data_IF_923546755422
#
_entry.id   IF_923546755422
#
_cell.length_a   1.000
_cell.length_b   1.000
_cell.length_c   1.000
_cell.angle_alpha   90.00
_cell.angle_beta   90.00
_cell.angle_gamma   90.00
#
_symmetry.space_group_name_H-M   'P 1'
#
loop_
_entity.id
_entity.type
_entity.pdbx_description
1 polymer ?
#
# COMPACT_ATOMS: atom_id res chain seq x y z
N UNK A 1 -10.38 17.78 8.70
CA UNK A 1 -8.67 16.96 9.08
C UNK A 1 -9.59 16.09 9.58
N UNK A 2 -9.59 14.76 9.01
CA UNK A 2 -10.11 13.83 9.56
C UNK A 2 -9.29 12.84 10.67
N UNK A 3 -10.58 12.67 11.44
CA UNK A 3 -10.22 12.68 12.83
C UNK A 3 -9.52 10.75 12.68
N UNK A 4 -9.54 9.97 12.23
CA UNK A 4 -9.10 9.21 11.94
C UNK A 4 -7.62 8.58 11.67
N UNK A 5 -7.25 9.96 11.68
CA UNK A 5 -5.74 9.49 11.50
C UNK A 5 -5.57 9.01 10.39
N UNK A 6 -3.76 8.87 9.38
CA UNK A 6 -3.20 8.58 8.33
C UNK A 6 -2.63 7.39 7.94
N UNK A 7 -2.40 7.14 6.65
CA UNK A 7 -2.13 5.41 6.49
C UNK A 7 -0.91 5.24 5.64
N UNK A 8 0.53 4.73 6.37
CA UNK A 8 1.62 4.86 5.28
C UNK A 8 1.80 3.43 4.87
N UNK A 9 1.83 3.11 3.54
CA UNK A 9 2.27 1.94 2.86
C UNK A 9 3.32 1.72 2.47
N UNK A 10 3.75 0.84 2.59
CA UNK A 10 5.50 0.59 2.64
C UNK A 10 5.61 -1.02 2.19
N UNK A 11 6.00 -0.88 0.64
CA UNK A 11 6.21 -2.08 0.11
C UNK A 11 7.65 -2.83 0.26
N UNK A 12 7.63 -4.06 0.89
CA UNK A 12 8.66 -4.69 1.55
C UNK A 12 9.37 -5.44 -0.11
N UNK A 13 9.74 -5.22 -0.61
CA UNK A 13 9.97 -5.62 -2.31
C UNK A 13 10.69 -6.87 -2.13
N UNK A 14 12.38 -7.06 -0.51
CA UNK A 14 12.91 -8.20 -0.68
C UNK A 14 12.10 -9.38 -0.27
N UNK A 15 10.74 -9.30 0.50
CA UNK A 15 9.63 -10.62 1.08
C UNK A 15 9.09 -10.32 0.16
N UNK A 16 8.33 -9.12 -1.05
CA UNK A 16 6.64 -10.06 -1.76
C UNK A 16 5.94 -9.26 -1.03
N UNK A 17 5.89 -8.47 -0.07
CA UNK A 17 5.06 -8.02 0.85
C UNK A 17 4.89 -6.91 1.02
N UNK A 18 3.71 -6.17 1.42
CA UNK A 18 3.19 -4.76 1.26
C UNK A 18 2.80 -4.50 3.24
N UNK A 19 3.17 -4.19 3.66
CA UNK A 19 2.95 -3.14 5.16
C UNK A 19 2.00 -2.11 5.18
N UNK A 20 1.18 -1.91 5.38
CA UNK A 20 0.08 -0.87 5.71
C UNK A 20 0.26 -0.46 7.32
N UNK A 21 0.76 0.70 7.70
CA UNK A 21 1.07 1.67 8.92
C UNK A 21 -0.45 2.52 9.29
N UNK A 22 -1.31 2.52 10.07
CA UNK A 22 -2.16 3.24 10.38
C UNK A 22 -1.65 3.81 11.89
N UNK A 23 -1.40 5.31 11.76
CA UNK A 23 -1.12 6.38 12.41
C UNK A 23 -2.34 7.29 12.93
N UNK A 24 -2.38 7.58 14.29
CA UNK A 24 -3.27 8.54 14.76
C UNK A 24 -2.84 9.90 14.29
N UNK A 25 -3.69 10.90 14.51
CA UNK A 25 -3.53 12.18 14.23
C UNK A 25 -2.05 12.79 15.72
N UNK A 26 -2.18 11.95 16.45
CA UNK A 26 -1.04 12.05 17.41
C UNK A 26 0.03 11.65 17.15
N UNK A 27 0.28 11.32 15.81
CA UNK A 27 1.41 9.77 15.42
C UNK A 27 1.64 8.55 16.23
N UNK A 28 0.76 8.32 16.80
CA UNK A 28 0.86 6.90 17.45
C UNK A 28 0.31 6.13 16.58
N UNK A 29 1.64 5.12 15.94
CA UNK A 29 1.12 3.54 15.58
C UNK A 29 -0.38 3.27 16.43
N UNK A 30 -0.94 3.19 15.33
CA UNK A 30 -2.23 2.47 16.27
C UNK A 30 -2.40 0.80 15.91
N UNK A 31 -1.54 0.54 14.26
CA UNK A 31 -1.49 -0.69 13.60
C UNK A 31 -0.83 -0.77 12.40
N UNK A 32 -0.88 -2.13 12.52
CA UNK A 32 0.08 -2.46 10.84
C UNK A 32 -0.46 -3.59 10.45
N UNK A 33 -0.68 -3.61 9.41
CA UNK A 33 -1.89 -4.73 8.53
C UNK A 33 -0.25 -4.95 7.30
N UNK A 34 -0.06 -6.68 7.25
CA UNK A 34 1.01 -6.90 6.62
C UNK A 34 0.25 -7.91 5.45
N UNK A 35 0.68 -7.72 3.84
CA UNK A 35 0.53 -9.09 3.01
C UNK A 35 0.84 -9.03 2.11
N UNK A 36 1.09 -9.92 0.95
CA UNK A 36 1.65 -10.40 -0.48
C UNK A 36 0.39 -9.49 -1.32
N UNK A 37 -0.92 -9.05 -1.27
CA UNK A 37 -1.69 -8.70 -2.34
C UNK A 37 -2.08 -7.64 -1.80
N UNK A 38 -2.38 -6.67 -2.12
CA UNK A 38 -3.08 -5.75 -2.07
C UNK A 38 -4.61 -5.53 -1.55
N UNK A 39 -4.98 -6.23 -2.83
CA UNK A 39 -6.36 -6.89 -2.36
C UNK A 39 -6.79 -7.55 -1.81
N UNK A 40 -5.94 -8.37 -0.54
CA UNK A 40 -6.66 -9.12 0.51
C UNK A 40 -6.15 -7.94 1.88
N UNK A 41 -4.86 -7.05 1.85
CA UNK A 41 -5.28 -6.02 2.42
C UNK A 41 -6.46 -4.98 2.90
N UNK A 42 -6.65 -4.85 1.48
CA UNK A 42 -7.91 -4.22 1.01
C UNK A 42 -9.46 -4.44 1.72
N UNK A 43 -9.28 -5.76 1.49
CA UNK A 43 -10.62 -6.74 2.21
C UNK A 43 -10.44 -6.55 4.04
N UNK A 44 -9.22 -6.95 4.23
CA UNK A 44 -8.70 -6.93 5.31
C UNK A 44 -9.22 -5.34 6.25
N UNK A 45 -9.28 -4.60 5.77
CA UNK A 45 -9.12 -3.18 6.09
C UNK A 45 -10.79 -2.76 6.60
N UNK A 46 -11.24 -3.09 5.01
CA UNK A 46 -13.25 -2.95 5.16
C UNK A 46 -13.78 -3.75 5.58
N UNK A 47 -13.33 -4.99 5.95
CA UNK A 47 -14.00 -6.27 7.00
C UNK A 47 -13.91 -6.06 8.32
N UNK A 48 -12.93 -5.59 8.39
CA UNK A 48 -12.52 -4.96 9.89
C UNK A 48 -13.38 -3.65 10.40
N UNK A 49 -13.56 -3.03 9.15
CA UNK A 49 -14.41 -1.16 9.40
C UNK A 49 -13.19 -0.24 10.04
N UNK A 50 -11.86 -0.55 9.43
CA UNK A 50 -10.68 0.13 10.28
C UNK A 50 -10.57 1.54 9.33
N UNK A 51 -11.43 1.65 8.03
CA UNK A 51 -11.85 3.26 7.12
C UNK A 51 -13.41 3.60 7.56
N UNK A 52 -12.45 4.77 8.13
CA UNK A 52 -13.93 5.47 8.31
C UNK A 52 -14.68 6.29 7.23
N UNK A 53 -13.73 6.35 6.57
CA UNK A 53 -14.15 7.19 4.73
C UNK A 53 -13.69 6.18 3.85
N UNK A 54 -14.51 5.72 2.76
CA UNK A 54 -14.32 5.02 1.55
C UNK A 54 -13.46 6.03 0.42
N UNK A 55 -13.48 7.14 0.44
CA UNK A 55 -12.77 7.94 -0.22
C UNK A 55 -11.05 8.00 0.00
N UNK A 56 -11.08 7.26 0.77
CA UNK A 56 -9.47 7.16 1.60
C UNK A 56 -9.11 5.87 1.30
N UNK A 57 -10.33 4.59 1.31
CA UNK A 57 -10.04 3.54 0.68
C UNK A 57 -9.55 3.72 -0.94
N UNK A 58 -10.35 3.99 -1.74
CA UNK A 58 -10.31 4.49 -2.87
C UNK A 58 -8.95 4.94 -3.67
N UNK A 59 -8.22 6.06 -2.77
CA UNK A 59 -6.78 6.53 -2.81
C UNK A 59 -5.85 5.46 -2.88
N UNK A 60 -5.80 4.77 -1.60
CA UNK A 60 -4.99 3.88 -0.92
C UNK A 60 -4.69 2.37 -2.43
N UNK A 61 -5.96 2.27 -2.94
CA UNK A 61 -5.69 1.54 -3.93
C UNK A 61 -5.11 1.34 -4.97
N UNK A 62 -5.35 3.49 -5.48
CA UNK A 62 -4.79 3.72 -6.57
C UNK A 62 -3.36 3.52 -6.48
N UNK A 63 -3.14 3.85 -5.46
CA UNK A 63 -1.33 4.02 -4.73
C UNK A 63 -1.01 2.53 -4.49
N UNK A 64 -1.24 1.36 -4.64
CA UNK A 64 -0.77 0.15 -4.30
C UNK A 64 -0.68 -0.45 -5.31
N UNK A 65 -2.02 -0.35 -6.57
CA UNK A 65 -1.74 -0.70 -7.86
C UNK A 65 -0.58 -0.34 -8.62
N UNK A 66 0.00 1.15 -8.51
CA UNK A 66 0.67 1.65 -9.20
C UNK A 66 1.97 0.95 -8.50
N UNK A 67 2.05 0.71 -7.25
CA UNK A 67 3.30 -0.06 -6.44
C UNK A 67 3.46 -1.17 -7.26
N UNK A 68 2.39 -2.06 -7.03
CA UNK A 68 2.31 -3.53 -7.61
C UNK A 68 2.59 -3.27 -9.28
N UNK A 69 1.93 -2.83 -10.02
CA UNK A 69 2.62 -2.02 -11.47
C UNK A 69 3.93 -2.26 -11.41
N UNK A 70 4.75 -1.35 -10.64
CA UNK A 70 6.11 -0.75 -11.00
C UNK A 70 7.07 -2.35 -10.33
N UNK A 71 6.25 -2.70 -9.15
CA UNK A 71 7.17 -4.31 -9.17
C UNK A 71 7.30 -5.49 -9.90
N UNK A 72 5.95 -5.15 -10.47
CA UNK A 72 5.47 -6.35 -11.52
C UNK A 72 6.21 -6.07 -13.38
N UNK A 73 6.36 -4.81 -13.02
CA UNK A 73 7.06 -3.83 -14.53
C UNK A 73 8.81 -4.38 -14.84
N UNK A 74 8.81 -4.72 -12.91
CA UNK A 74 10.73 -4.54 -12.61
C UNK A 74 11.31 -5.80 -13.53
N UNK A 75 10.26 -6.89 -14.13
CA UNK A 75 10.57 -7.74 -14.74
C UNK A 75 10.70 -7.99 -15.94
N UNK A 76 11.02 -6.66 -16.70
CA UNK A 76 11.15 -6.68 -18.04
C UNK A 76 11.84 -5.01 -18.81
N UNK A 77 12.36 -4.30 -17.71
CA UNK A 77 13.07 -3.56 -18.70
C UNK A 77 14.63 -3.68 -18.36
N UNK A 78 14.95 -4.22 -18.41
CA UNK A 78 17.05 -4.80 -19.34
C UNK A 78 17.00 -3.48 -20.02
N UNK A 79 17.08 -2.14 -19.35
CA UNK A 79 18.00 -1.04 -20.34
C UNK A 79 19.42 -1.64 -20.80
N UNK A 80 19.43 -2.67 -22.08
CA UNK A 80 20.55 -2.10 -22.88
C UNK A 80 20.13 -1.32 -23.80
N UNK A 81 20.93 -0.10 -23.34
CA UNK A 81 21.19 1.14 -23.83
C UNK A 81 21.90 -0.16 -25.07
N UNK A 82 21.36 0.61 -26.06
CA UNK A 82 21.96 -0.08 -27.62
C UNK A 82 23.29 0.82 -28.15
N UNK A 83 23.73 -0.54 -28.98
CA UNK A 83 25.44 -0.57 -29.39
C UNK A 83 25.17 0.70 -30.24
N UNK A 84 26.34 1.48 -30.20
CA UNK A 84 26.98 1.67 -31.88
C UNK A 84 28.14 2.12 -31.31
#
# INVERSE_FOLDING_TARGET
MDEGGYFIIVPEEEKGIIAVKHFSNEDRLLRVIKGQNVKNIYHTIIDNEWITELSHAAYLGKELERAKLSMDSKSEITYTQGGC
#
